data_IF_594390842261
#
_entry.id   IF_594390842261
#
_cell.length_a   1.000
_cell.length_b   1.000
_cell.length_c   1.000
_cell.angle_alpha   90.00
_cell.angle_beta   90.00
_cell.angle_gamma   90.00
#
_symmetry.space_group_name_H-M   'P 1'
#
loop_
_entity.id
_entity.type
_entity.pdbx_description
1 polymer ?
#
# COMPACT_ATOMS: atom_id res chain seq x y z
N UNK A 1 14.91 -31.20 1.58
CA UNK A 1 15.87 -30.30 0.82
C UNK A 1 15.34 -29.76 -0.69
N UNK A 2 15.16 -29.18 -1.34
CA UNK A 2 14.97 -29.44 -2.82
C UNK A 2 16.38 -28.99 -3.61
N UNK A 3 16.34 -29.98 -4.62
CA UNK A 3 17.14 -30.06 -5.65
C UNK A 3 17.53 -29.06 -6.16
N UNK A 4 18.84 -29.00 -7.03
CA UNK A 4 18.99 -27.98 -7.73
C UNK A 4 18.31 -27.33 -8.85
N UNK A 5 17.74 -28.19 -9.45
CA UNK A 5 16.66 -27.77 -10.85
C UNK A 5 15.31 -27.66 -9.84
N UNK A 6 15.11 -28.02 -9.28
CA UNK A 6 13.75 -27.64 -8.23
C UNK A 6 13.80 -25.56 -7.67
N UNK A 7 15.15 -25.85 -7.30
CA UNK A 7 15.63 -24.44 -6.46
C UNK A 7 15.61 -23.29 -8.01
N UNK A 8 16.13 -23.55 -8.89
CA UNK A 8 16.39 -23.12 -10.20
C UNK A 8 15.15 -22.66 -10.85
N UNK A 9 14.18 -23.77 -11.22
CA UNK A 9 12.71 -23.16 -11.69
C UNK A 9 11.75 -22.55 -10.40
N UNK A 10 12.24 -22.75 -9.32
CA UNK A 10 11.08 -21.77 -7.83
C UNK A 10 11.63 -20.33 -8.40
N UNK A 11 12.81 -20.22 -8.66
CA UNK A 11 13.58 -18.75 -8.64
C UNK A 11 12.76 -18.34 -10.10
N UNK A 12 13.13 -19.01 -11.20
CA UNK A 12 12.54 -18.40 -12.17
C UNK A 12 10.99 -18.13 -12.61
N UNK A 13 10.49 -19.02 -11.38
CA UNK A 13 8.78 -18.82 -11.23
C UNK A 13 8.48 -17.51 -11.14
N UNK A 14 8.89 -17.21 -9.57
CA UNK A 14 8.89 -16.40 -8.39
C UNK A 14 9.50 -14.57 -9.14
N UNK A 15 10.78 -15.25 -9.57
CA UNK A 15 11.23 -13.74 -10.88
C UNK A 15 10.08 -13.05 -12.06
N UNK A 16 9.77 -13.90 -12.51
CA UNK A 16 8.69 -13.74 -14.00
C UNK A 16 7.35 -13.29 -12.65
N UNK A 17 6.66 -13.87 -12.17
CA UNK A 17 5.45 -13.34 -11.20
C UNK A 17 5.69 -12.09 -10.86
N UNK A 18 6.81 -12.02 -10.32
CA UNK A 18 7.65 -10.40 -10.12
C UNK A 18 7.29 -9.00 -10.71
N UNK A 19 7.96 -9.86 -12.11
CA UNK A 19 8.08 -8.49 -13.48
C UNK A 19 7.06 -8.48 -14.27
N UNK A 20 6.42 -9.96 -14.00
CA UNK A 20 4.94 -9.77 -15.31
C UNK A 20 3.96 -10.10 -14.68
N UNK A 21 3.87 -10.67 -13.43
CA UNK A 21 2.35 -10.57 -12.75
C UNK A 21 1.79 -11.88 -13.78
N UNK A 22 2.45 -12.77 -14.35
CA UNK A 22 1.74 -14.11 -14.78
C UNK A 22 2.96 -14.99 -14.80
N UNK A 23 2.24 -16.55 -14.20
CA UNK A 23 3.23 -17.13 -14.29
C UNK A 23 4.15 -18.05 -16.01
N UNK A 24 5.29 -17.95 -15.77
CA UNK A 24 5.88 -18.72 -17.00
C UNK A 24 5.09 -19.85 -17.64
N UNK A 25 5.36 -19.91 -18.94
CA UNK A 25 4.50 -20.91 -19.74
C UNK A 25 5.88 -22.28 -19.55
N UNK A 26 5.07 -23.51 -19.91
CA UNK A 26 6.20 -24.94 -19.55
C UNK A 26 7.11 -24.44 -20.66
N UNK A 27 6.85 -23.72 -21.87
CA UNK A 27 8.10 -23.65 -22.81
C UNK A 27 9.03 -22.95 -22.19
N UNK A 28 8.86 -21.86 -21.88
CA UNK A 28 9.92 -20.94 -20.99
C UNK A 28 10.24 -21.44 -20.29
N UNK A 29 9.49 -22.19 -18.66
CA UNK A 29 10.35 -23.36 -18.14
C UNK A 29 11.45 -24.13 -18.76
N UNK A 30 11.42 -24.57 -19.68
CA UNK A 30 11.52 -25.87 -20.61
C UNK A 30 12.81 -25.02 -20.59
N UNK A 31 12.80 -23.91 -21.38
CA UNK A 31 14.22 -23.24 -22.02
C UNK A 31 15.04 -23.04 -20.91
N UNK A 32 14.12 -21.88 -19.79
CA UNK A 32 14.77 -21.45 -19.07
C UNK A 32 16.13 -22.43 -17.79
N UNK A 33 15.82 -23.42 -17.92
CA UNK A 33 16.24 -25.32 -17.15
C UNK A 33 17.14 -25.54 -18.21
N UNK A 34 16.89 -25.17 -19.36
CA UNK A 34 17.74 -26.43 -20.57
C UNK A 34 17.30 -27.50 -20.71
N UNK A 35 15.57 -27.93 -20.16
CA UNK A 35 14.94 -29.02 -20.15
C UNK A 35 14.99 -30.03 -21.94
N UNK A 36 15.70 -30.98 -21.86
CA UNK A 36 14.93 -31.98 -23.11
C UNK A 36 13.80 -31.99 -23.21
N UNK A 37 12.73 -31.96 -22.43
CA UNK A 37 11.10 -32.14 -22.81
C UNK A 37 10.22 -31.32 -21.53
N UNK A 38 9.10 -30.92 -21.93
CA UNK A 38 7.89 -30.82 -21.12
C UNK A 38 7.53 -31.80 -19.76
N UNK A 39 7.66 -32.60 -20.22
CA UNK A 39 7.40 -33.71 -19.38
C UNK A 39 8.32 -33.57 -17.80
N UNK A 40 9.59 -33.16 -17.58
CA UNK A 40 10.83 -32.73 -16.61
C UNK A 40 10.35 -31.83 -16.12
N UNK A 41 9.83 -30.84 -16.67
CA UNK A 41 9.23 -29.60 -16.01
C UNK A 41 7.89 -30.08 -15.29
N UNK A 42 6.87 -30.59 -15.96
CA UNK A 42 5.62 -31.22 -15.47
C UNK A 42 6.21 -31.93 -13.92
N UNK A 43 7.06 -32.92 -14.04
CA UNK A 43 7.49 -32.96 -12.82
C UNK A 43 8.41 -32.72 -11.46
N UNK A 44 9.34 -31.50 -11.98
CA UNK A 44 9.51 -30.90 -11.28
C UNK A 44 8.31 -29.54 -10.38
N UNK A 45 7.43 -29.07 -11.13
CA UNK A 45 6.36 -28.58 -10.59
C UNK A 45 5.43 -29.46 -9.77
N UNK A 46 5.21 -30.46 -10.10
CA UNK A 46 4.50 -31.61 -8.99
C UNK A 46 5.13 -31.86 -7.87
N UNK A 47 6.35 -32.05 -8.20
CA UNK A 47 7.49 -32.24 -6.56
C UNK A 47 7.40 -30.66 -5.89
N UNK A 48 7.39 -29.63 -6.72
CA UNK A 48 7.15 -28.46 -5.61
C UNK A 48 5.90 -28.27 -5.20
N UNK A 49 5.09 -28.28 -5.79
CA UNK A 49 3.62 -28.43 -4.99
C UNK A 49 3.32 -29.52 -4.03
N UNK A 50 3.61 -31.06 -4.17
CA UNK A 50 3.71 -32.27 -2.84
C UNK A 50 4.51 -31.32 -1.99
N UNK A 51 5.46 -30.93 -2.37
CA UNK A 51 6.62 -29.86 -0.85
C UNK A 51 5.56 -28.39 -0.47
N UNK A 52 4.66 -28.33 -1.31
CA UNK A 52 3.87 -27.00 -0.53
C UNK A 52 4.82 -25.51 -0.96
N UNK A 53 5.98 -25.59 -2.32
CA UNK A 53 6.69 -24.74 -2.55
C UNK A 53 6.00 -23.96 -3.67
N UNK A 54 4.91 -23.97 -3.85
CA UNK A 54 4.26 -23.69 -5.33
C UNK A 54 2.53 -24.17 -4.79
N UNK A 55 1.37 -23.72 -6.07
CA UNK A 55 -0.14 -24.14 -5.51
C UNK A 55 -0.14 -23.58 -7.03
N UNK A 56 -1.00 -24.27 -7.61
CA UNK A 56 -1.92 -24.23 -8.65
C UNK A 56 -3.07 -23.88 -8.51
N UNK A 57 -3.85 -22.66 -8.98
CA UNK A 57 -4.64 -21.59 -9.09
C UNK A 57 -6.09 -22.71 -9.89
N UNK A 58 -6.91 -22.91 -9.20
CA UNK A 58 -8.12 -23.93 -10.02
C UNK A 58 -8.65 -22.24 -11.21
N UNK A 59 -9.28 -22.58 -12.28
CA UNK A 59 -9.85 -22.11 -13.06
C UNK A 59 -9.00 -20.62 -13.83
N UNK A 60 -7.95 -21.13 -14.03
CA UNK A 60 -6.97 -19.92 -14.82
C UNK A 60 -6.08 -20.80 -15.57
N UNK A 61 -5.86 -20.88 -16.55
CA UNK A 61 -4.46 -20.89 -17.73
C UNK A 61 -3.29 -20.60 -17.04
N UNK A 62 -2.11 -21.25 -16.59
CA UNK A 62 -0.90 -20.80 -16.25
C UNK A 62 -0.74 -19.92 -14.85
N UNK A 63 -1.75 -20.45 -13.86
CA UNK A 63 -1.69 -19.92 -12.37
C UNK A 63 -1.41 -20.48 -11.62
N UNK A 64 0.30 -20.67 -11.83
CA UNK A 64 1.36 -20.92 -10.42
C UNK A 64 1.52 -19.66 -9.61
N UNK A 65 1.34 -20.09 -8.06
CA UNK A 65 1.79 -19.18 -7.10
C UNK A 65 2.84 -19.58 -6.15
N UNK A 66 3.44 -18.96 -6.37
CA UNK A 66 5.14 -19.22 -5.31
C UNK A 66 4.66 -19.24 -3.84
N UNK A 67 4.89 -19.87 -2.80
CA UNK A 67 4.03 -19.85 -1.71
C UNK A 67 5.62 -19.49 -0.85
N UNK A 68 6.65 -20.53 -1.10
CA UNK A 68 7.71 -20.00 -0.33
C UNK A 68 9.00 -20.57 -0.94
N UNK A 69 9.95 -19.35 -1.06
CA UNK A 69 11.41 -19.42 -1.62
C UNK A 69 12.32 -20.65 -1.05
N UNK A 70 13.20 -20.73 -1.58
CA UNK A 70 14.43 -21.47 -0.98
C UNK A 70 15.46 -20.51 -0.08
N UNK A 71 15.45 -20.94 1.04
CA UNK A 71 16.68 -19.77 1.83
C UNK A 71 17.41 -20.28 1.04
N UNK A 72 18.62 -19.29 0.35
CA UNK A 72 19.66 -18.70 -0.35
C UNK A 72 20.77 -18.85 0.30
N UNK A 73 21.26 -20.00 0.48
CA UNK A 73 22.83 -19.90 1.38
C UNK A 73 24.10 -19.96 -0.30
N UNK A 74 24.19 -18.58 0.11
CA UNK A 74 25.34 -18.12 -0.45
C UNK A 74 26.10 -18.07 0.63
N UNK A 75 27.16 -18.93 0.60
CA UNK A 75 28.21 -19.34 1.69
C UNK A 75 29.61 -17.87 1.09
N UNK A 76 29.43 -16.90 1.96
CA UNK A 76 30.38 -16.12 1.91
C UNK A 76 31.31 -16.14 3.39
N UNK A 77 31.42 -16.94 3.86
CA UNK A 77 32.32 -16.67 5.48
C UNK A 77 32.97 -15.40 5.89
N UNK A 78 32.42 -14.62 5.67
CA UNK A 78 33.04 -13.22 6.57
C UNK A 78 32.93 -13.25 7.98
N UNK A 79 33.72 -13.31 8.88
CA UNK A 79 33.46 -13.43 10.40
C UNK A 79 32.66 -12.39 10.70
N UNK A 80 31.90 -13.50 11.63
CA UNK A 80 30.53 -12.55 12.01
C UNK A 80 31.08 -11.79 13.42
N UNK A 81 31.23 -10.24 13.62
CA UNK A 81 31.22 -9.02 14.20
C UNK A 81 29.68 -9.42 14.81
N UNK A 82 29.29 -8.98 15.80
CA UNK A 82 27.83 -9.16 16.22
C UNK A 82 27.42 -7.79 15.81
N UNK A 83 26.87 -8.05 14.57
CA UNK A 83 25.98 -6.59 14.36
C UNK A 83 24.54 -6.93 15.55
N UNK A 84 24.71 -6.38 16.46
CA UNK A 84 23.50 -6.00 17.42
C UNK A 84 22.54 -6.34 15.92
N UNK A 85 21.70 -6.48 16.11
CA UNK A 85 19.83 -6.64 15.37
C UNK A 85 19.51 -5.07 15.42
N UNK A 86 19.53 -4.24 15.03
CA UNK A 86 18.97 -3.37 15.22
C UNK A 86 17.79 -3.67 14.67
N UNK A 87 16.71 -3.42 15.65
CA UNK A 87 15.36 -3.68 15.35
C UNK A 87 14.97 -2.89 14.46
N UNK A 88 14.38 -3.13 13.27
CA UNK A 88 13.89 -2.95 11.72
C UNK A 88 13.14 -1.90 11.91
N UNK A 89 13.00 -0.83 13.58
CA UNK A 89 12.31 0.14 13.39
C UNK A 89 11.99 1.21 11.92
N UNK A 90 11.70 0.36 10.65
CA UNK A 90 11.33 1.36 9.39
C UNK A 90 10.34 2.31 9.80
N UNK A 91 10.44 3.65 10.63
CA UNK A 91 10.21 4.32 11.12
C UNK A 91 9.89 5.43 10.31
N UNK A 92 9.19 6.06 9.41
CA UNK A 92 9.61 7.53 8.93
C UNK A 92 8.48 8.35 9.48
N UNK A 93 9.74 10.00 9.47
CA UNK A 93 9.27 10.76 10.11
C UNK A 93 8.32 11.68 9.16
N UNK A 94 7.21 11.65 9.37
CA UNK A 94 6.16 12.98 8.43
C UNK A 94 5.38 13.83 9.49
N UNK A 95 5.80 14.59 8.66
CA UNK A 95 5.18 16.17 9.22
C UNK A 95 3.77 15.96 10.20
N UNK A 96 3.62 16.11 10.82
CA UNK A 96 1.86 16.68 11.97
C UNK A 96 1.91 17.99 11.62
N UNK A 97 0.81 18.52 11.05
CA UNK A 97 -0.03 19.25 10.39
C UNK A 97 -1.26 19.02 11.28
N UNK A 98 -1.62 20.45 12.29
CA UNK A 98 -2.32 20.48 13.79
C UNK A 98 -3.54 20.06 13.31
N UNK A 99 -4.54 20.39 13.82
CA UNK A 99 -6.24 19.91 13.95
C UNK A 99 -7.24 20.34 13.01
N UNK A 100 -7.37 19.31 11.86
CA UNK A 100 -8.33 19.72 11.19
C UNK A 100 -9.58 20.52 11.74
N UNK A 101 -10.05 21.36 12.02
CA UNK A 101 -11.11 22.13 12.24
C UNK A 101 -11.35 22.92 11.20
N UNK A 102 -12.88 23.20 10.70
CA UNK A 102 -13.27 24.34 9.89
C UNK A 102 -12.34 25.98 10.68
N UNK A 103 -11.84 26.40 9.27
CA UNK A 103 -11.45 27.88 9.54
C UNK A 103 -10.16 27.76 9.97
N UNK A 104 -9.26 26.58 9.64
CA UNK A 104 -7.68 27.21 9.46
C UNK A 104 -6.94 26.91 8.21
N UNK A 105 -6.39 27.45 7.71
CA UNK A 105 -5.55 27.25 6.29
C UNK A 105 -4.34 26.06 6.57
N UNK A 106 -4.47 25.14 5.96
CA UNK A 106 -3.82 23.34 6.38
C UNK A 106 -1.81 24.72 6.62
N UNK A 107 -1.65 25.83 5.75
CA UNK A 107 -0.01 26.33 5.54
C UNK A 107 0.11 27.11 7.06
N UNK A 108 -1.29 27.57 7.82
CA UNK A 108 -0.56 27.73 9.12
C UNK A 108 -0.40 27.14 10.11
N UNK A 109 -0.83 25.42 9.72
CA UNK A 109 -0.82 24.22 10.56
C UNK A 109 0.90 23.74 10.76
N UNK A 110 1.57 24.79 9.76
CA UNK A 110 3.11 23.96 9.36
C UNK A 110 3.79 23.80 10.85
N UNK A 111 3.00 23.23 12.07
CA UNK A 111 3.87 22.86 13.02
C UNK A 111 5.55 22.41 12.77
N UNK A 112 5.94 22.42 13.67
CA UNK A 112 7.90 21.72 13.78
C UNK A 112 7.62 20.60 14.73
N UNK A 113 6.60 19.92 14.63
CA UNK A 113 6.08 18.53 15.29
C UNK A 113 6.23 17.76 14.20
N UNK A 114 7.04 16.31 14.24
CA UNK A 114 6.73 14.95 13.62
C UNK A 114 6.01 13.60 13.96
N UNK A 115 5.77 13.23 13.43
CA UNK A 115 5.22 12.02 13.57
C UNK A 115 5.49 10.96 13.14
N UNK A 116 6.23 9.74 13.53
CA UNK A 116 6.58 8.53 13.77
C UNK A 116 5.75 7.51 13.46
N UNK A 117 5.71 6.77 11.98
CA UNK A 117 5.27 6.01 11.31
C UNK A 117 6.08 4.81 10.89
N UNK A 118 5.21 3.57 11.23
CA UNK A 118 6.01 3.07 10.37
C UNK A 118 5.81 2.62 8.92
N UNK A 119 7.16 2.92 8.13
CA UNK A 119 7.14 2.74 6.51
C UNK A 119 6.12 2.15 5.97
N UNK A 120 5.71 0.92 6.58
CA UNK A 120 5.03 0.03 6.19
C UNK A 120 3.65 0.65 5.87
N UNK A 121 3.20 1.35 6.41
CA UNK A 121 2.46 2.05 6.25
C UNK A 121 1.78 3.13 5.33
N UNK A 122 3.35 3.24 5.30
CA UNK A 122 3.10 4.52 3.70
C UNK A 122 3.24 3.76 2.93
N UNK A 123 2.68 4.96 1.17
CA UNK A 123 2.91 4.24 0.38
C UNK A 123 3.90 5.28 -0.20
N UNK A 124 4.55 4.46 -1.67
CA UNK A 124 5.42 6.01 -1.92
C UNK A 124 4.75 7.07 -2.35
N UNK A 125 5.21 8.48 -1.82
CA UNK A 125 5.43 9.17 -2.35
C UNK A 125 4.87 10.49 -0.75
N UNK A 126 4.97 11.58 -0.94
CA UNK A 126 5.18 12.53 0.08
C UNK A 126 3.79 12.31 1.32
N UNK A 127 3.96 12.20 2.39
CA UNK A 127 3.16 11.93 3.42
C UNK A 127 2.60 13.01 4.57
N UNK A 128 2.00 13.30 5.09
CA UNK A 128 1.81 13.85 6.38
C UNK A 128 0.37 13.35 7.38
N UNK A 129 0.57 13.68 8.33
CA UNK A 129 -0.05 13.62 9.72
C UNK A 129 -1.68 14.38 9.88
N UNK A 130 -2.43 14.42 10.08
CA UNK A 130 -3.51 15.37 10.35
C UNK A 130 -4.10 14.83 11.69
N UNK A 131 -4.24 15.75 12.83
CA UNK A 131 -5.39 15.30 14.04
C UNK A 131 -7.20 15.61 13.73
N UNK A 132 -7.24 14.61 13.70
CA UNK A 132 -9.35 14.35 13.27
C UNK A 132 -9.78 15.14 14.52
N UNK A 133 -10.47 15.77 13.93
CA UNK A 133 -11.43 16.74 14.92
C UNK A 133 -12.57 16.91 14.60
N UNK A 134 -13.67 16.14 15.43
CA UNK A 134 -15.59 16.22 14.63
C UNK A 134 -15.56 14.97 14.43
N UNK A 135 -17.14 14.90 14.34
CA UNK A 135 -17.56 13.22 14.18
C UNK A 135 -18.14 13.04 12.53
N UNK A 136 -17.93 13.75 11.53
CA UNK A 136 -18.74 14.21 10.37
C UNK A 136 -18.03 12.59 9.68
N UNK A 137 -17.02 12.20 9.92
CA UNK A 137 -16.60 10.65 9.41
C UNK A 137 -16.64 9.48 10.31
N UNK A 138 -17.43 9.52 11.33
CA UNK A 138 -17.79 8.57 12.19
C UNK A 138 -18.21 6.52 11.41
N UNK A 139 -18.99 7.02 9.93
CA UNK A 139 -19.53 5.62 9.89
C UNK A 139 -18.40 5.14 8.69
N UNK A 140 -17.51 5.90 8.78
CA UNK A 140 -15.88 5.19 7.97
C UNK A 140 -14.90 5.03 8.76
N UNK A 141 -15.52 4.99 10.41
CA UNK A 141 -14.65 4.66 11.45
C UNK A 141 -13.89 5.34 11.82
N UNK A 142 -13.99 6.98 10.90
CA UNK A 142 -12.57 7.84 11.65
C UNK A 142 -13.63 8.61 12.67
N UNK A 143 -12.75 8.75 13.52
CA UNK A 143 -13.30 9.50 15.31
C UNK A 143 -12.30 10.67 15.50
N UNK A 144 -12.93 11.70 16.53
CA UNK A 144 -12.48 12.42 16.76
C UNK A 144 -11.20 12.22 17.73
N UNK A 145 -9.90 12.71 17.83
CA UNK A 145 -8.16 12.35 18.19
C UNK A 145 -7.53 11.21 17.34
N UNK A 146 -7.86 10.68 15.96
CA UNK A 146 -7.64 9.92 15.13
C UNK A 146 -6.56 10.87 14.63
N UNK A 147 -5.66 10.04 14.33
CA UNK A 147 -4.35 10.31 13.53
C UNK A 147 -4.96 9.97 11.67
N UNK A 148 -5.29 10.70 11.17
CA UNK A 148 -5.35 10.85 9.77
C UNK A 148 -3.80 10.64 8.99
N UNK A 149 -3.33 9.63 8.50
CA UNK A 149 -2.22 9.48 7.34
C UNK A 149 -2.58 10.08 6.31
N UNK A 150 -1.91 11.21 5.71
CA UNK A 150 -2.21 11.95 4.21
C UNK A 150 -1.22 11.45 3.53
N UNK A 151 -1.34 11.11 2.75
CA UNK A 151 -0.72 11.09 1.04
C UNK A 151 -0.88 12.32 0.15
N UNK A 152 0.10 13.49 0.25
CA UNK A 152 0.25 14.74 -0.70
C UNK A 152 -0.60 14.23 -2.29
N UNK A 153 -1.46 14.81 -2.29
CA UNK A 153 -2.14 14.62 -4.08
C UNK A 153 -2.76 15.75 -4.19
N UNK A 154 -2.97 16.48 -5.17
CA UNK A 154 -3.71 17.43 -5.95
C UNK A 154 -4.91 16.59 -7.21
N UNK A 155 -4.90 15.80 -6.96
CA UNK A 155 -6.02 15.00 -7.25
C UNK A 155 -6.58 13.81 -6.80
N UNK A 156 -7.99 13.76 -6.93
CA UNK A 156 -8.40 12.79 -6.27
C UNK A 156 -9.73 12.00 -7.00
N UNK A 157 -10.20 10.78 -7.05
CA UNK A 157 -11.07 9.94 -7.79
C UNK A 157 -12.21 9.71 -6.51
N UNK A 158 -13.18 9.46 -7.73
CA UNK A 158 -15.17 8.69 -7.06
C UNK A 158 -14.25 8.22 -6.04
N UNK A 159 -15.22 8.35 -4.39
CA UNK A 159 -14.67 6.91 -3.43
C UNK A 159 -13.37 7.33 -2.50
N UNK A 160 -12.60 8.18 -2.89
CA UNK A 160 -11.34 8.65 -2.25
C UNK A 160 -11.75 9.51 -1.07
N UNK A 161 -11.19 8.86 0.31
CA UNK A 161 -11.57 9.86 1.94
C UNK A 161 -10.38 10.92 1.33
N UNK A 162 -10.45 12.39 1.23
CA UNK A 162 -10.18 13.42 0.93
C UNK A 162 -9.43 14.73 2.29
N UNK A 163 -8.77 15.18 2.09
CA UNK A 163 -8.00 16.86 2.67
C UNK A 163 -8.76 17.48 1.59
N UNK A 164 -9.41 18.31 1.75
CA UNK A 164 -9.81 19.52 0.82
C UNK A 164 -10.14 20.63 1.01
N UNK A 165 -9.41 21.61 0.83
CA UNK A 165 -9.33 22.97 1.46
C UNK A 165 -10.29 23.79 0.29
N UNK A 166 -11.22 24.52 1.14
CA UNK A 166 -12.07 25.19 0.39
C UNK A 166 -11.88 26.61 0.57
N UNK A 167 -12.49 27.50 -0.28
CA UNK A 167 -11.93 28.31 -0.69
C UNK A 167 -10.83 29.52 0.05
N UNK A 168 -9.75 28.36 0.26
CA UNK A 168 -8.55 28.46 0.88
C UNK A 168 -8.14 29.00 2.05
N UNK A 169 -9.58 28.65 2.96
CA UNK A 169 -9.67 28.96 4.48
C UNK A 169 -10.08 27.66 4.81
N UNK A 170 -10.96 26.76 4.75
CA UNK A 170 -11.49 25.95 5.24
C UNK A 170 -10.84 24.22 4.86
N UNK A 171 -10.39 23.78 5.68
CA UNK A 171 -9.63 22.52 5.49
C UNK A 171 -10.53 20.96 6.35
N UNK A 172 -10.71 20.43 5.26
CA UNK A 172 -11.64 19.24 5.87
C UNK A 172 -11.44 17.96 5.50
N UNK A 173 -11.96 17.09 5.53
CA UNK A 173 -11.68 15.80 5.42
C UNK A 173 -13.11 14.71 5.14
N UNK A 174 -13.68 14.83 4.13
CA UNK A 174 -14.63 13.96 2.87
C UNK A 174 -14.81 13.10 2.03
N UNK A 175 -15.92 12.01 2.11
CA UNK A 175 -15.52 11.61 0.69
C UNK A 175 -16.04 12.48 -0.34
N UNK A 176 -14.66 12.19 -1.66
CA UNK A 176 -14.75 13.10 -2.54
C UNK A 176 -15.56 12.39 -3.57
N UNK A 177 -16.26 13.18 -4.16
CA UNK A 177 -17.24 13.07 -5.83
C UNK A 177 -17.22 13.72 -6.75
N UNK A 178 -17.18 13.08 -8.04
CA UNK A 178 -17.86 14.39 -9.35
C UNK A 178 -19.06 13.75 -9.29
N UNK A 179 -19.94 14.96 -9.36
CA UNK A 179 -21.23 15.49 -9.57
C UNK A 179 -21.47 16.39 -10.90
N UNK A 180 -21.09 15.71 -11.84
CA UNK A 180 -21.80 16.83 -13.29
C UNK A 180 -20.11 17.77 -12.98
N UNK A 181 -20.54 19.17 -12.91
CA UNK A 181 -19.59 19.94 -13.23
C UNK A 181 -19.36 20.26 -11.56
N UNK A 182 -19.90 19.95 -10.70
CA UNK A 182 -19.47 20.12 -9.05
C UNK A 182 -18.28 19.01 -8.60
N UNK A 183 -18.17 19.20 -7.54
CA UNK A 183 -17.38 18.64 -6.49
C UNK A 183 -18.47 18.82 -5.31
N UNK A 184 -18.77 17.22 -4.82
CA UNK A 184 -19.69 16.81 -4.03
C UNK A 184 -18.18 16.48 -2.69
N UNK A 185 -18.25 16.94 -2.17
CA UNK A 185 -18.03 16.16 -0.14
C UNK A 185 -18.89 15.79 0.58
N UNK A 186 -18.86 14.11 0.89
CA UNK A 186 -19.73 13.27 1.21
C UNK A 186 -19.39 13.43 2.83
N UNK A 187 -20.07 13.94 3.85
CA UNK A 187 -19.57 13.40 5.03
C UNK A 187 -20.21 11.59 5.68
N UNK A 188 -19.17 10.90 6.28
CA UNK A 188 -19.45 9.82 6.84
C UNK A 188 -20.40 9.96 8.05
N UNK A 189 -20.98 10.68 7.96
CA UNK A 189 -22.24 10.52 9.52
C UNK A 189 -23.83 11.27 9.35
N UNK A 190 -24.18 10.55 9.32
CA UNK A 190 -25.84 10.60 9.08
C UNK A 190 -26.45 12.28 9.21
N UNK A 191 -25.98 12.95 10.48
CA UNK A 191 -26.57 14.23 11.12
C UNK A 191 -25.80 15.39 9.91
N UNK A 192 -24.77 14.87 9.15
CA UNK A 192 -24.37 15.90 8.28
C UNK A 192 -24.79 15.98 6.76
N UNK A 193 -25.23 16.76 6.35
CA UNK A 193 -25.61 16.87 4.90
C UNK A 193 -24.00 17.18 3.76
N UNK A 194 -24.03 16.15 2.68
CA UNK A 194 -23.22 16.50 1.62
C UNK A 194 -23.25 17.85 1.24
N UNK A 195 -21.85 18.34 1.21
CA UNK A 195 -21.67 19.29 0.59
C UNK A 195 -21.35 19.47 -0.94
N UNK A 196 -21.84 20.71 -1.82
CA UNK A 196 -21.47 20.79 -3.02
C UNK A 196 -20.70 21.97 -3.24
N UNK A 197 -19.75 22.08 -4.57
CA UNK A 197 -18.80 23.46 -4.80
C UNK A 197 -18.22 23.64 -6.05
N UNK A 198 -18.56 24.37 -6.72
CA UNK A 198 -17.92 25.12 -7.80
C UNK A 198 -16.19 24.67 -7.65
N UNK A 199 -15.54 23.25 -8.90
CA UNK A 199 -14.26 23.42 -8.65
C UNK A 199 -13.18 24.23 -8.45
N UNK A 200 -13.44 25.14 -8.93
CA UNK A 200 -12.47 26.05 -8.47
C UNK A 200 -12.26 27.11 -7.09
N UNK A 201 -13.33 26.02 -5.97
CA UNK A 201 -13.32 26.29 -4.75
C UNK A 201 -12.92 25.68 -3.78
N UNK A 202 -12.40 24.65 -4.20
CA UNK A 202 -11.93 23.24 -3.47
C UNK A 202 -10.64 22.41 -4.60
N UNK A 203 -9.96 22.30 -3.24
CA UNK A 203 -8.16 22.32 -3.51
C UNK A 203 -7.89 20.92 -2.92
N UNK A 204 -7.87 20.01 -3.58
CA UNK A 204 -7.65 18.61 -3.02
C UNK A 204 -5.82 19.09 -2.49
N UNK A 205 -5.70 18.78 -0.90
CA UNK A 205 -4.67 18.71 -0.67
C UNK A 205 -3.73 16.89 -0.36
N UNK A 206 -4.75 16.29 -0.30
CA UNK A 206 -3.94 14.97 -0.42
C UNK A 206 -5.28 13.92 0.22
N UNK A 207 -5.19 12.61 0.00
CA UNK A 207 -5.75 11.74 0.13
C UNK A 207 -5.43 10.51 1.64
N UNK A 208 -6.55 10.23 2.13
CA UNK A 208 -6.07 9.18 3.35
C UNK A 208 -5.77 8.01 2.85
N UNK A 209 -4.41 7.71 3.28
CA UNK A 209 -3.63 7.10 3.31
C UNK A 209 -3.56 5.34 4.23
N UNK A 210 -3.97 5.97 5.81
CA UNK A 210 -3.99 5.25 6.60
C UNK A 210 -4.32 5.97 7.88
N UNK A 211 -4.74 5.45 8.87
CA UNK A 211 -5.64 6.15 10.74
C UNK A 211 -4.77 5.08 11.19
N UNK A 212 -4.17 5.93 12.55
CA UNK A 212 -3.49 5.69 13.82
C UNK A 212 -4.40 6.10 14.57
N UNK A 213 -4.88 5.11 15.91
CA UNK A 213 -5.66 5.68 17.11
C UNK A 213 -4.40 5.16 18.04
N UNK A 214 -4.41 6.20 18.97
CA UNK A 214 -4.29 6.02 20.44
C UNK A 214 -5.39 5.76 21.94
N UNK A 215 -5.21 4.40 21.92
CA UNK A 215 -6.42 4.39 23.55
C UNK A 215 -5.52 4.74 24.02
#
# INVERSE_FOLDING_TARGET
MLTAKQRELLIFIDGRLKQDGVSPSFDEMREALELKSKSGVHRLISALEERGFIRRLPNRARALEALKLPESKAATVTPIRPVAAAPANDTMEIPLHGKIAAGTPIEALQGTETFSVPAALLGPGEHYALEVSGDSMVDEGILDGDFALIRKVDVARDGEIVVALIDDEEATLKTFRREGNMIRLDPANRQYEPQRYDPRRVQIQGRLAGLIRRY
#
